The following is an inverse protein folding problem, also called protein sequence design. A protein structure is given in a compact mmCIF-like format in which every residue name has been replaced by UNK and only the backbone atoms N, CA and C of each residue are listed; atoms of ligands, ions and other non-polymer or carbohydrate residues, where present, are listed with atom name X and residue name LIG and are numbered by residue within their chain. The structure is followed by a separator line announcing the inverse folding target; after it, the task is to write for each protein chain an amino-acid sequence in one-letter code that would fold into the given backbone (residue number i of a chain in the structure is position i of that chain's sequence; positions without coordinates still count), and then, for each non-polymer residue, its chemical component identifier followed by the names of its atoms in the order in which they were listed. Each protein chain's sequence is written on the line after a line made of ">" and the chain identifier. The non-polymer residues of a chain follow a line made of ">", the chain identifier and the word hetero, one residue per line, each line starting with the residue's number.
data_IF_405731717655
#
_entry.id   IF_405731717655
#
_cell.length_a   1.000
_cell.length_b   1.000
_cell.length_c   1.000
_cell.angle_alpha   90.00
_cell.angle_beta   90.00
_cell.angle_gamma   90.00
#
_symmetry.space_group_name_H-M   'P 1'
#
loop_
_entity.id
_entity.type
_entity.pdbx_description
1 polymer ?
#
# COMPACT_ATOMS: atom_id res chain seq x y z
N UNK A 1 22.73 -15.84 44.01
CA UNK A 1 21.56 -17.03 44.52
C UNK A 1 20.85 -17.58 43.48
N UNK A 2 21.19 -18.54 42.67
CA UNK A 2 21.29 -20.16 42.77
C UNK A 2 19.71 -20.47 42.23
N UNK A 3 19.22 -20.53 41.04
CA UNK A 3 19.43 -22.29 40.61
C UNK A 3 17.64 -22.90 40.80
N UNK A 4 17.53 -23.09 39.56
CA UNK A 4 16.83 -24.36 38.81
C UNK A 4 15.26 -24.25 39.31
N UNK A 5 14.64 -24.86 38.19
CA UNK A 5 14.30 -26.29 37.85
C UNK A 5 13.82 -26.71 36.52
N UNK A 6 14.80 -27.70 35.44
CA UNK A 6 14.29 -28.15 34.56
C UNK A 6 13.60 -29.22 34.57
N UNK A 7 13.11 -29.21 33.35
CA UNK A 7 12.20 -30.37 32.81
C UNK A 7 11.34 -31.23 33.31
N UNK A 8 10.64 -31.83 32.13
CA UNK A 8 9.64 -33.28 32.13
C UNK A 8 9.59 -33.88 31.08
N UNK A 9 10.23 -34.27 30.59
CA UNK A 9 9.70 -34.86 29.08
C UNK A 9 9.11 -36.26 29.50
N UNK A 10 8.48 -36.90 28.83
CA UNK A 10 7.67 -38.19 28.93
C UNK A 10 6.88 -38.07 27.68
N UNK A 11 7.32 -38.58 26.64
CA UNK A 11 7.29 -40.43 26.20
C UNK A 11 6.49 -40.97 26.48
N UNK A 12 5.54 -40.93 25.95
CA UNK A 12 4.89 -42.68 25.90
C UNK A 12 4.49 -43.59 24.04
N UNK A 13 5.42 -43.68 23.79
CA UNK A 13 5.42 -44.59 22.35
C UNK A 13 4.53 -45.96 23.08
N UNK A 14 3.64 -46.04 22.49
CA UNK A 14 3.43 -47.86 23.03
C UNK A 14 2.69 -48.42 21.63
N UNK A 15 3.80 -49.41 21.25
CA UNK A 15 3.61 -50.48 20.09
C UNK A 15 2.69 -51.91 20.73
N UNK A 16 1.91 -52.35 19.44
CA UNK A 16 0.94 -53.48 19.46
C UNK A 16 0.61 -53.69 18.12
N UNK A 17 1.71 -54.94 17.72
CA UNK A 17 1.72 -55.76 16.88
C UNK A 17 0.78 -56.97 17.14
N UNK A 18 0.31 -57.67 15.87
CA UNK A 18 0.05 -58.87 15.78
C UNK A 18 -1.47 -59.73 16.34
N UNK A 19 -1.87 -60.33 15.48
CA UNK A 19 -1.92 -61.69 14.54
C UNK A 19 -3.48 -61.81 13.43
N UNK A 20 -3.05 -62.52 12.54
CA UNK A 20 -3.12 -63.32 11.70
C UNK A 20 -4.39 -64.19 12.58
N UNK A 21 -4.77 -65.12 11.36
CA UNK A 21 -5.38 -66.04 11.46
C UNK A 21 -6.81 -66.90 10.72
N UNK A 22 -6.92 -66.97 9.60
CA UNK A 22 -7.34 -67.94 8.88
C UNK A 22 -8.32 -68.39 8.34
N UNK A 23 -8.70 -68.48 7.01
CA UNK A 23 -9.09 -69.07 6.23
C UNK A 23 -10.42 -70.17 7.07
N UNK A 24 -12.03 -70.37 6.35
CA UNK A 24 -12.35 -71.45 6.58
C UNK A 24 -13.47 -71.53 5.08
N UNK A 25 -13.08 -72.26 4.32
CA UNK A 25 -13.72 -72.68 3.44
C UNK A 25 -14.86 -73.01 2.98
N UNK A 26 -16.02 -73.22 2.59
CA UNK A 26 -17.39 -74.20 1.72
C UNK A 26 -18.66 -74.08 1.52
N UNK A 27 -18.77 -73.86 -0.01
CA UNK A 27 -19.98 -74.32 -0.42
C UNK A 27 -20.99 -75.24 -0.29
N UNK A 28 -22.08 -75.75 -0.83
CA UNK A 28 -22.15 -75.16 -2.10
C UNK A 28 -24.26 -74.83 -2.19
N UNK A 29 -24.43 -74.50 -3.83
CA UNK A 29 -25.89 -74.95 -3.75
C UNK A 29 -26.98 -75.63 -3.69
N UNK A 30 -28.18 -75.61 -3.86
CA UNK A 30 -28.63 -75.78 -4.76
C UNK A 30 -29.88 -74.92 -5.55
N UNK A 31 -29.60 -75.43 -7.11
CA UNK A 31 -29.97 -74.70 -8.14
C UNK A 31 -31.76 -75.39 -8.07
N UNK A 32 -33.03 -74.60 -8.78
CA UNK A 32 -34.26 -75.08 -9.54
C UNK A 32 -34.25 -73.35 -10.36
N UNK A 33 -34.49 -73.86 -11.34
CA UNK A 33 -35.23 -72.78 -12.46
C UNK A 33 -36.13 -73.88 -12.74
N UNK A 34 -37.51 -73.11 -14.17
CA UNK A 34 -37.75 -71.89 -14.28
C UNK A 34 -39.27 -71.52 -14.10
N UNK A 35 -39.70 -70.48 -15.01
CA UNK A 35 -41.15 -70.31 -15.55
C UNK A 35 -41.34 -69.10 -15.78
N UNK A 36 -41.23 -68.76 -16.97
CA UNK A 36 -42.24 -67.43 -17.30
C UNK A 36 -42.10 -66.39 -17.69
N UNK A 37 -42.31 -65.95 -18.94
CA UNK A 37 -42.19 -64.27 -19.10
C UNK A 37 -43.59 -64.15 -19.11
N UNK A 38 -44.01 -62.59 -18.94
CA UNK A 38 -45.01 -62.20 -20.01
C UNK A 38 -44.73 -60.70 -20.25
N UNK A 39 -44.73 -60.52 -21.32
CA UNK A 39 -45.51 -59.16 -21.79
C UNK A 39 -44.47 -57.90 -22.40
N UNK A 40 -44.25 -57.47 -23.13
CA UNK A 40 -43.64 -56.28 -23.40
C UNK A 40 -44.68 -54.44 -23.17
N UNK A 41 -44.25 -54.11 -22.40
CA UNK A 41 -44.52 -52.73 -21.77
C UNK A 41 -43.86 -51.67 -22.75
N UNK A 42 -44.45 -50.69 -23.23
CA UNK A 42 -43.40 -49.87 -24.17
C UNK A 42 -42.66 -48.98 -23.52
N UNK A 43 -41.43 -49.03 -24.55
CA UNK A 43 -40.23 -47.83 -24.28
C UNK A 43 -40.66 -46.38 -23.37
N UNK A 44 -40.13 -46.22 -23.01
CA UNK A 44 -40.59 -44.69 -22.21
C UNK A 44 -38.97 -43.87 -22.75
N UNK A 45 -38.98 -42.99 -23.44
CA UNK A 45 -37.81 -42.56 -23.84
C UNK A 45 -37.29 -41.52 -23.08
N UNK A 46 -35.75 -41.57 -22.93
CA UNK A 46 -34.55 -41.13 -22.03
C UNK A 46 -34.76 -40.25 -21.61
N UNK A 47 -35.88 -40.29 -20.20
CA UNK A 47 -35.26 -38.46 -19.18
C UNK A 47 -34.09 -38.16 -19.44
N UNK A 48 -33.98 -36.57 -20.33
CA UNK A 48 -32.67 -36.34 -20.22
C UNK A 48 -32.40 -35.81 -18.83
N UNK A 49 -31.16 -36.41 -18.60
CA UNK A 49 -30.48 -35.79 -17.70
C UNK A 49 -29.87 -34.57 -17.48
N UNK A 50 -30.08 -34.04 -16.62
CA UNK A 50 -30.15 -32.69 -16.18
C UNK A 50 -28.43 -32.33 -16.48
N UNK A 51 -28.38 -31.54 -17.19
CA UNK A 51 -27.18 -30.81 -17.99
C UNK A 51 -27.30 -30.09 -16.64
N UNK A 52 -26.08 -30.88 -16.01
CA UNK A 52 -25.17 -30.00 -15.09
C UNK A 52 -24.51 -28.82 -14.98
N UNK A 53 -25.00 -27.80 -14.28
CA UNK A 53 -24.73 -26.58 -14.55
C UNK A 53 -23.21 -26.36 -14.36
N UNK A 54 -22.32 -26.14 -15.26
CA UNK A 54 -21.13 -26.00 -15.17
C UNK A 54 -20.76 -24.91 -13.97
N UNK A 55 -20.65 -25.16 -12.89
CA UNK A 55 -20.03 -24.64 -12.01
C UNK A 55 -19.43 -23.29 -12.60
N UNK A 56 -19.90 -22.12 -11.96
CA UNK A 56 -19.43 -21.02 -12.48
C UNK A 56 -17.74 -20.53 -11.93
N UNK A 57 -16.66 -20.78 -12.56
CA UNK A 57 -15.19 -20.65 -12.03
C UNK A 57 -15.26 -19.45 -11.31
N UNK A 58 -15.09 -19.74 -10.18
CA UNK A 58 -15.09 -18.41 -9.57
C UNK A 58 -14.17 -17.64 -10.05
N UNK A 59 -14.14 -16.17 -9.86
CA UNK A 59 -12.85 -15.23 -10.76
C UNK A 59 -12.09 -15.32 -9.72
N UNK A 60 -10.78 -15.27 -9.99
CA UNK A 60 -9.46 -15.21 -9.42
C UNK A 60 -8.69 -13.81 -9.63
N UNK A 61 -8.38 -13.32 -8.44
CA UNK A 61 -7.37 -12.10 -8.76
C UNK A 61 -6.90 -11.62 -8.14
N UNK A 62 -5.01 -11.85 -8.52
CA UNK A 62 -3.97 -11.36 -7.45
C UNK A 62 -4.05 -10.21 -7.01
N UNK A 63 -3.61 -9.70 -6.06
CA UNK A 63 -3.76 -8.10 -5.46
C UNK A 63 -2.48 -7.79 -5.03
N UNK A 64 -1.93 -7.22 -5.78
CA UNK A 64 -0.02 -7.04 -5.14
C UNK A 64 0.46 -5.77 -4.89
N UNK A 65 0.17 -5.89 -3.91
CA UNK A 65 0.60 -4.95 -3.00
C UNK A 65 2.41 -4.11 -2.92
N UNK A 66 2.58 -3.32 -2.48
CA UNK A 66 4.01 -3.08 -2.36
C UNK A 66 4.59 -3.66 -0.86
N UNK A 67 4.14 -3.76 0.25
CA UNK A 67 4.92 -4.49 0.88
C UNK A 67 3.52 -4.26 2.37
N UNK A 68 4.36 -5.10 3.21
CA UNK A 68 3.25 -4.56 4.90
C UNK A 68 3.96 -4.04 6.11
N UNK A 69 4.86 -3.58 5.58
CA UNK A 69 5.80 -2.46 6.70
C UNK A 69 4.93 -1.78 7.55
N UNK A 70 4.04 -0.94 6.87
CA UNK A 70 2.96 -0.14 7.29
C UNK A 70 1.83 -0.60 7.20
N UNK A 71 1.19 0.26 8.42
CA UNK A 71 -0.44 -0.02 8.71
C UNK A 71 -1.15 0.03 7.68
N UNK A 72 -1.52 1.50 6.21
CA UNK A 72 -1.85 1.19 5.16
C UNK A 72 -2.04 0.34 4.64
N UNK A 73 -1.30 -0.89 4.63
CA UNK A 73 -1.38 -1.51 3.58
C UNK A 73 -2.37 -3.32 3.90
N UNK A 74 -2.45 -3.06 5.65
CA UNK A 74 -3.79 -3.56 6.03
C UNK A 74 -5.14 -2.98 5.96
N UNK A 75 -5.12 -1.73 6.28
CA UNK A 75 -6.75 -0.95 5.89
C UNK A 75 -6.78 -1.50 4.00
N UNK A 76 -6.04 -1.53 3.27
CA UNK A 76 -5.79 -1.63 1.84
C UNK A 76 -6.53 -3.41 1.81
N UNK A 77 -6.24 -4.35 2.44
CA UNK A 77 -5.99 -5.49 2.32
C UNK A 77 -7.52 -5.82 2.71
N UNK A 78 -8.22 -5.15 3.68
CA UNK A 78 -9.46 -5.11 4.45
C UNK A 78 -10.30 -4.46 3.63
N UNK A 79 -10.03 -3.62 2.77
CA UNK A 79 -11.03 -2.98 1.69
C UNK A 79 -11.27 -4.15 0.46
N UNK A 80 -9.75 -4.36 0.12
CA UNK A 80 -9.92 -5.36 -0.95
C UNK A 80 -10.58 -6.67 -0.58
N UNK A 81 -10.72 -7.61 0.18
CA UNK A 81 -11.15 -8.59 0.97
C UNK A 81 -12.68 -8.10 1.04
N UNK A 82 -13.41 -6.93 1.84
CA UNK A 82 -14.89 -6.27 1.43
C UNK A 82 -15.23 -6.55 -0.08
N UNK A 83 -14.62 -5.80 -1.03
CA UNK A 83 -14.93 -6.18 -2.43
C UNK A 83 -14.71 -7.17 -3.05
N UNK A 84 -14.07 -8.22 -2.48
CA UNK A 84 -14.13 -9.68 -2.76
C UNK A 84 -15.36 -10.76 -2.03
N UNK A 85 -15.66 -10.39 -0.79
CA UNK A 85 -17.03 -11.08 -0.29
C UNK A 85 -18.32 -10.36 -1.07
N UNK A 86 -18.70 -9.11 -1.59
CA UNK A 86 -19.49 -8.10 -2.16
C UNK A 86 -19.55 -8.96 -3.77
N UNK A 87 -18.72 -9.46 -4.76
CA UNK A 87 -18.80 -9.86 -5.52
C UNK A 87 -18.17 -11.01 -5.56
N UNK A 88 -18.49 -11.76 -4.63
CA UNK A 88 -18.25 -13.73 -4.95
C UNK A 88 -16.83 -13.71 -5.47
N UNK A 89 -15.91 -13.26 -5.43
CA UNK A 89 -14.76 -13.44 -6.02
C UNK A 89 -13.44 -14.01 -5.07
N UNK A 90 -12.65 -15.04 -5.65
CA UNK A 90 -11.27 -15.11 -4.76
C UNK A 90 -10.17 -14.25 -5.15
N UNK A 91 -9.60 -13.36 -4.06
CA UNK A 91 -8.35 -12.61 -4.10
C UNK A 91 -7.32 -13.68 -3.37
N UNK A 92 -6.18 -12.67 -4.24
CA UNK A 92 -4.59 -12.98 -3.17
C UNK A 92 -3.96 -12.02 -3.15
N UNK A 93 -4.44 -11.39 -1.99
CA UNK A 93 -3.69 -10.29 -1.47
C UNK A 93 -2.07 -10.50 -1.00
N UNK A 94 -1.09 -9.88 -1.45
CA UNK A 94 0.23 -10.07 -1.06
C UNK A 94 1.09 -9.03 -1.30
N UNK A 95 2.66 -9.09 -0.59
CA UNK A 95 3.49 -8.03 -1.18
C UNK A 95 4.91 -8.39 -0.32
N UNK A 96 5.94 -8.41 -1.06
CA UNK A 96 7.11 -8.28 -0.75
C UNK A 96 7.20 -7.85 1.06
N UNK A 97 7.96 -8.69 1.65
CA UNK A 97 8.53 -8.24 3.18
C UNK A 97 8.33 -6.93 3.35
N UNK A 98 9.16 -6.06 2.30
CA UNK A 98 10.16 -4.50 2.40
C UNK A 98 9.60 -3.95 0.69
N UNK A 99 9.51 -2.66 1.19
CA UNK A 99 9.52 -2.08 -0.42
C UNK A 99 10.29 -1.50 -0.91
N UNK A 100 11.83 -1.87 -0.42
CA UNK A 100 12.74 -2.39 -1.02
C UNK A 100 12.86 -3.47 -2.02
N UNK A 101 11.88 -4.34 -1.92
CA UNK A 101 12.37 -5.79 -2.63
C UNK A 101 11.63 -5.66 -3.83
N UNK A 102 12.05 -4.67 -4.85
CA UNK A 102 11.46 -4.42 -6.17
C UNK A 102 11.47 -6.30 -6.96
N UNK A 103 12.45 -7.02 -6.82
CA UNK A 103 12.67 -7.84 -7.77
C UNK A 103 11.99 -9.54 -7.01
N UNK A 104 11.46 -9.19 -5.89
CA UNK A 104 10.75 -10.27 -4.72
C UNK A 104 9.39 -9.78 -5.83
N UNK A 105 9.11 -8.41 -5.64
CA UNK A 105 7.30 -8.41 -6.64
C UNK A 105 7.11 -8.62 -7.61
N UNK A 106 8.21 -8.44 -8.67
CA UNK A 106 8.22 -9.24 -9.95
C UNK A 106 8.26 -10.46 -9.71
N UNK A 107 9.06 -11.23 -9.17
CA UNK A 107 9.09 -12.67 -9.19
C UNK A 107 7.51 -13.20 -8.09
N UNK A 108 6.66 -12.49 -7.43
CA UNK A 108 5.45 -12.71 -7.02
C UNK A 108 4.67 -12.45 -8.01
N UNK A 109 4.83 -11.60 -8.41
CA UNK A 109 3.52 -11.35 -9.87
C UNK A 109 3.73 -12.39 -10.70
N UNK A 110 5.08 -12.75 -11.38
CA UNK A 110 5.19 -13.72 -12.11
C UNK A 110 4.52 -15.37 -11.90
N UNK A 111 4.73 -15.47 -10.51
CA UNK A 111 4.42 -16.97 -9.83
C UNK A 111 2.49 -16.83 -9.99
N UNK A 112 1.75 -15.55 -9.52
CA UNK A 112 0.32 -15.12 -10.12
C UNK A 112 -0.10 -15.34 -11.71
N UNK A 113 0.73 -14.59 -11.87
CA UNK A 113 0.69 -14.62 -13.73
C UNK A 113 0.41 -16.38 -14.59
N UNK A 114 1.33 -17.28 -13.66
CA UNK A 114 0.94 -18.66 -14.01
C UNK A 114 -0.06 -19.34 -13.74
N UNK A 115 -0.72 -18.81 -12.99
CA UNK A 115 -2.70 -18.99 -12.44
C UNK A 115 -3.17 -19.07 -13.35
N UNK A 116 -2.93 -17.90 -14.33
CA UNK A 116 -4.03 -17.74 -16.06
C UNK A 116 -4.96 -16.88 -14.91
N UNK A 117 -4.94 -15.53 -13.87
CA UNK A 117 -5.91 -14.88 -13.16
C UNK A 117 -6.59 -14.48 -14.53
N UNK A 118 -8.19 -14.02 -14.15
CA UNK A 118 -8.91 -13.11 -15.08
C UNK A 118 -8.74 -11.51 -14.89
N UNK A 119 -8.28 -11.01 -13.90
CA UNK A 119 -7.32 -9.52 -13.89
C UNK A 119 -6.18 -9.55 -12.87
N UNK A 120 -5.08 -8.68 -12.88
CA UNK A 120 -4.07 -8.18 -11.90
C UNK A 120 -4.87 -7.28 -11.41
N UNK A 121 -4.70 -6.65 -10.44
CA UNK A 121 -4.42 -5.58 -9.24
C UNK A 121 -2.92 -5.37 -8.65
N UNK A 122 -2.40 -3.99 -9.28
CA UNK A 122 -0.82 -3.99 -8.66
C UNK A 122 -0.72 -2.55 -8.49
N UNK A 123 -0.13 -2.44 -7.24
CA UNK A 123 0.33 -1.36 -6.83
C UNK A 123 2.10 -1.74 -6.78
N UNK A 124 2.46 -1.04 -8.11
CA UNK A 124 3.82 -1.02 -8.49
C UNK A 124 5.14 -0.48 -7.52
N UNK A 125 5.91 -1.35 -6.98
CA UNK A 125 7.39 -0.89 -6.50
C UNK A 125 7.94 0.27 -6.75
N UNK A 126 8.34 0.12 -8.40
CA UNK A 126 9.14 0.71 -9.38
C UNK A 126 8.40 0.37 -10.51
N UNK A 127 8.01 1.41 -11.51
CA UNK A 127 6.81 1.31 -12.52
C UNK A 127 7.55 0.97 -13.61
N UNK A 128 8.95 0.77 -13.82
CA UNK A 128 9.96 0.30 -15.03
C UNK A 128 9.94 -1.47 -14.69
N UNK A 129 10.24 -1.61 -13.23
CA UNK A 129 10.54 -3.05 -13.32
C UNK A 129 9.26 -4.20 -13.62
N UNK A 130 7.99 -3.61 -13.49
CA UNK A 130 7.03 -4.00 -14.57
C UNK A 130 6.65 -4.03 -15.84
N UNK A 131 7.58 -3.47 -16.38
CA UNK A 131 6.84 -3.25 -18.12
C UNK A 131 7.05 -4.70 -18.69
N UNK A 132 7.74 -5.35 -18.32
CA UNK A 132 7.76 -6.85 -19.15
C UNK A 132 6.32 -7.69 -18.72
N UNK A 133 6.01 -7.74 -17.68
CA UNK A 133 5.07 -8.16 -16.90
C UNK A 133 3.48 -7.25 -17.62
N UNK A 134 3.59 -5.90 -17.58
CA UNK A 134 2.88 -5.25 -18.71
C UNK A 134 2.38 -5.79 -19.92
N UNK A 135 3.22 -5.87 -20.61
CA UNK A 135 3.47 -6.72 -21.65
C UNK A 135 3.09 -7.88 -22.09
N UNK A 136 3.59 -8.87 -21.16
CA UNK A 136 2.43 -10.35 -21.11
C UNK A 136 1.03 -10.13 -20.49
N UNK A 137 0.72 -9.53 -19.96
CA UNK A 137 -0.62 -8.76 -19.86
C UNK A 137 -1.47 -8.59 -20.65
N UNK A 138 -1.11 -7.75 -21.61
CA UNK A 138 -1.59 -7.40 -22.77
C UNK A 138 -1.87 -8.21 -24.00
N UNK A 139 -0.60 -9.21 -24.09
CA UNK A 139 -0.10 -10.48 -24.47
C UNK A 139 -1.75 -11.37 -24.13
N UNK A 140 -1.65 -11.70 -23.45
CA UNK A 140 -2.52 -12.70 -22.66
C UNK A 140 -3.95 -12.29 -22.49
N UNK A 141 -4.55 -10.76 -22.85
CA UNK A 141 -5.75 -9.92 -22.69
C UNK A 141 -6.03 -10.16 -21.01
N UNK A 142 -5.59 -9.78 -20.52
CA UNK A 142 -5.48 -9.89 -18.94
C UNK A 142 -5.35 -8.63 -18.16
N UNK A 143 -6.61 -8.06 -18.13
CA UNK A 143 -6.83 -6.33 -17.92
C UNK A 143 -5.87 -6.57 -16.35
N UNK A 144 -5.20 -5.19 -16.32
CA UNK A 144 -4.37 -4.72 -14.96
C UNK A 144 -5.36 -3.61 -14.88
N UNK A 145 -5.34 -3.41 -12.71
CA UNK A 145 -5.74 -2.01 -12.33
C UNK A 145 -4.94 -1.89 -11.31
N UNK A 146 -4.46 -0.85 -11.60
CA UNK A 146 -3.41 0.06 -10.75
C UNK A 146 -4.29 0.00 -9.65
N UNK A 147 -3.28 0.51 -8.27
CA UNK A 147 -3.86 1.17 -7.04
C UNK A 147 -2.67 1.40 -6.43
N UNK A 148 -3.28 2.66 -5.52
CA UNK A 148 -2.13 3.17 -4.51
C UNK A 148 -1.11 3.95 -5.74
N UNK A 149 0.21 3.15 -6.11
CA UNK A 149 1.10 3.49 -6.36
C UNK A 149 0.81 3.65 -8.46
N UNK A 150 -0.24 2.63 -8.72
CA UNK A 150 -0.36 2.27 -10.23
C UNK A 150 0.94 2.26 -11.56
N UNK A 151 0.64 2.48 -12.74
CA UNK A 151 1.49 2.47 -13.36
C UNK A 151 1.45 3.32 -14.67
N UNK A 152 1.50 4.84 -14.20
CA UNK A 152 1.21 5.80 -15.10
C UNK A 152 2.22 5.70 -16.47
N UNK A 153 2.11 6.34 -17.39
CA UNK A 153 2.65 5.90 -18.69
C UNK A 153 2.62 4.75 -19.40
N UNK A 154 1.73 3.41 -18.69
CA UNK A 154 2.13 2.37 -19.32
C UNK A 154 1.70 2.32 -20.91
N UNK A 155 2.27 1.87 -21.92
CA UNK A 155 2.28 1.75 -23.12
C UNK A 155 1.69 0.66 -23.93
N UNK A 156 1.78 -0.74 -22.96
CA UNK A 156 1.22 -2.07 -23.08
C UNK A 156 -0.37 -1.98 -23.27
N UNK A 157 -1.08 -1.18 -22.67
CA UNK A 157 -2.18 -1.33 -23.01
C UNK A 157 -3.17 -2.10 -21.75
N UNK A 158 -2.10 -2.81 -21.04
CA UNK A 158 -2.94 -3.59 -19.87
C UNK A 158 -3.93 -3.10 -18.91
N UNK A 159 -3.09 -1.94 -18.51
CA UNK A 159 -3.45 -1.22 -17.50
C UNK A 159 -4.63 -0.18 -17.93
N UNK A 160 -6.17 -0.84 -17.62
CA UNK A 160 -7.51 0.03 -18.17
C UNK A 160 -7.77 1.04 -17.29
N UNK A 161 -7.52 0.86 -15.60
CA UNK A 161 -7.63 1.76 -14.95
C UNK A 161 -6.90 1.84 -13.46
N UNK A 162 -7.19 2.95 -12.50
CA UNK A 162 -6.10 2.95 -11.46
C UNK A 162 -6.94 3.42 -10.61
N UNK A 163 -7.01 2.63 -9.38
CA UNK A 163 -8.18 3.31 -8.05
C UNK A 163 -6.84 3.51 -6.96
N UNK A 164 -6.07 4.89 -6.78
CA UNK A 164 -5.52 5.33 -5.83
C UNK A 164 -6.02 6.68 -5.38
N UNK A 165 -5.22 7.80 -4.48
CA UNK A 165 -5.20 9.25 -4.29
C UNK A 165 -4.56 9.79 -5.56
N UNK A 166 -5.07 11.19 -5.47
CA UNK A 166 -4.32 12.23 -6.86
C UNK A 166 -3.54 12.49 -5.51
N UNK A 167 -2.38 11.85 -5.54
CA UNK A 167 -0.63 12.07 -4.85
C UNK A 167 -0.45 13.87 -5.20
N UNK A 168 -0.33 14.16 -6.42
CA UNK A 168 -0.32 15.68 -6.00
C UNK A 168 -0.89 16.64 -5.65
N UNK A 169 -2.20 16.74 -5.87
CA UNK A 169 -3.39 17.76 -5.47
C UNK A 169 -3.31 17.29 -3.46
N UNK A 170 -3.32 15.75 -3.34
CA UNK A 170 -2.56 15.33 -1.91
C UNK A 170 -1.94 15.99 -0.95
N UNK A 171 -0.45 16.28 -1.59
CA UNK A 171 0.68 16.74 -0.92
C UNK A 171 0.34 18.43 -1.44
N UNK A 172 -0.24 18.79 -2.36
CA UNK A 172 -0.34 20.06 -2.02
C UNK A 172 -1.21 21.04 -1.27
N UNK A 173 -2.10 19.62 -0.84
CA UNK A 173 -2.61 20.76 0.82
C UNK A 173 -1.89 20.22 1.86
N UNK A 174 -1.12 19.84 2.15
CA UNK A 174 0.17 20.27 2.88
C UNK A 174 1.36 21.51 2.62
N UNK A 175 1.51 21.79 1.72
CA UNK A 175 1.91 22.86 1.14
C UNK A 175 1.45 24.45 1.52
N UNK A 176 0.32 24.23 1.06
CA UNK A 176 -1.24 25.04 1.34
C UNK A 176 -1.09 25.44 2.97
N UNK A 177 -0.98 24.11 3.67
CA UNK A 177 -1.27 24.39 4.99
C UNK A 177 0.14 25.08 5.89
N UNK A 178 1.41 24.76 5.09
CA UNK A 178 2.54 25.38 5.57
C UNK A 178 3.12 26.47 4.93
N UNK A 179 1.88 27.70 4.17
CA UNK A 179 1.74 29.01 4.15
C UNK A 179 0.32 29.43 4.90
N UNK A 180 -0.24 28.48 5.45
CA UNK A 180 -1.02 29.11 6.58
C UNK A 180 -0.45 29.29 8.18
N UNK A 181 0.38 28.43 8.48
CA UNK A 181 1.68 28.78 9.66
C UNK A 181 2.01 30.35 9.98
N UNK A 182 1.91 30.87 10.60
CA UNK A 182 2.11 32.21 10.78
C UNK A 182 3.58 32.12 11.01
N UNK A 183 4.16 31.05 12.01
CA UNK A 183 5.86 31.29 12.20
C UNK A 183 6.51 30.73 11.24
N UNK A 184 6.14 29.72 10.05
CA UNK A 184 6.71 29.29 8.97
C UNK A 184 6.85 30.64 7.82
N UNK A 185 5.63 31.51 7.92
CA UNK A 185 5.63 32.37 7.34
C UNK A 185 6.17 33.40 7.59
N UNK A 186 6.09 33.95 8.88
CA UNK A 186 7.48 34.89 9.52
C UNK A 186 8.59 34.47 8.93
N UNK A 187 9.25 33.58 9.30
CA UNK A 187 10.22 32.76 8.88
C UNK A 187 10.74 32.90 7.02
N UNK A 188 9.67 32.98 6.48
CA UNK A 188 9.99 33.29 4.78
C UNK A 188 10.13 34.69 4.59
N UNK A 189 9.47 35.72 5.21
CA UNK A 189 9.55 36.79 5.41
C UNK A 189 10.69 37.56 6.09
N UNK A 190 11.62 37.53 6.59
CA UNK A 190 12.56 37.46 7.36
C UNK A 190 13.68 36.88 6.42
N UNK A 191 13.56 35.98 5.77
CA UNK A 191 14.80 35.38 5.10
C UNK A 191 15.46 36.32 4.13
N UNK A 192 16.63 35.83 3.96
CA UNK A 192 17.81 36.77 2.82
C UNK A 192 18.81 35.91 2.75
N UNK A 193 19.50 36.20 1.45
CA UNK A 193 20.20 35.30 0.90
C UNK A 193 21.53 35.16 1.30
N UNK A 194 21.70 35.63 2.79
CA UNK A 194 23.09 35.44 3.59
C UNK A 194 22.40 34.90 4.83
N UNK A 195 20.96 34.18 5.09
CA UNK A 195 20.03 33.49 6.16
C UNK A 195 19.12 32.94 5.10
N UNK A 196 19.54 32.27 4.52
CA UNK A 196 18.17 31.69 3.81
C UNK A 196 17.32 30.39 4.63
N UNK A 197 16.27 30.49 4.46
CA UNK A 197 14.77 29.97 5.17
C UNK A 197 14.69 28.34 4.47
N UNK A 198 15.25 26.81 5.19
CA UNK A 198 14.65 25.88 4.35
C UNK A 198 13.75 25.07 4.61
N UNK A 199 12.68 23.95 3.79
CA UNK A 199 12.02 23.59 3.54
C UNK A 199 12.09 22.21 3.14
N UNK A 200 12.37 21.10 3.46
CA UNK A 200 12.57 20.18 3.47
C UNK A 200 11.39 19.60 3.07
N UNK A 201 11.67 18.15 2.09
CA UNK A 201 10.72 17.00 1.75
C UNK A 201 11.63 16.04 1.87
N UNK A 202 10.96 14.93 3.14
CA UNK A 202 11.77 13.87 3.25
C UNK A 202 10.95 12.50 2.41
N UNK A 203 11.73 12.32 0.91
CA UNK A 203 11.30 11.38 0.67
C UNK A 203 11.26 9.94 0.48
N UNK A 204 10.23 8.84 0.47
CA UNK A 204 10.90 7.79 0.50
C UNK A 204 11.81 7.57 -0.47
N UNK A 205 11.01 7.80 -1.36
CA UNK A 205 11.66 7.08 -2.57
C UNK A 205 11.85 8.09 -3.84
N UNK A 206 12.21 7.53 -5.32
CA UNK A 206 12.27 8.69 -6.14
C UNK A 206 11.49 8.10 -7.51
N UNK A 207 10.94 6.59 -7.47
CA UNK A 207 10.50 5.30 -8.44
C UNK A 207 9.17 5.34 -8.18
N UNK A 208 8.52 4.89 -7.26
CA UNK A 208 7.07 4.73 -7.26
C UNK A 208 6.34 5.49 -7.28
N UNK A 209 4.91 5.89 -8.03
CA UNK A 209 4.22 6.65 -8.54
C UNK A 209 3.42 7.53 -7.64
N UNK A 210 2.99 6.88 -6.33
CA UNK A 210 2.35 7.52 -5.22
C UNK A 210 3.35 8.39 -4.64
N UNK A 211 4.78 8.15 -4.51
CA UNK A 211 5.69 8.86 -3.53
C UNK A 211 6.37 10.07 -4.60
N UNK A 212 6.57 9.59 -5.79
CA UNK A 212 6.71 10.81 -6.76
C UNK A 212 5.78 11.97 -7.08
N UNK A 213 4.71 11.28 -7.26
CA UNK A 213 3.55 12.36 -7.24
C UNK A 213 3.31 13.35 -5.85
N UNK A 214 3.34 12.81 -4.69
CA UNK A 214 3.27 13.83 -3.42
C UNK A 214 4.16 14.52 -3.16
N UNK A 215 5.81 13.78 -3.78
CA UNK A 215 6.90 15.41 -3.90
C UNK A 215 6.70 16.08 -4.71
N UNK A 216 6.42 15.86 -5.83
CA UNK A 216 5.89 16.60 -7.07
C UNK A 216 4.84 18.02 -6.92
N UNK A 217 4.05 17.07 -6.55
CA UNK A 217 2.79 17.90 -5.69
C UNK A 217 2.94 19.07 -4.46
N UNK A 218 3.75 18.45 -3.55
CA UNK A 218 4.45 19.59 -2.20
C UNK A 218 5.48 20.79 -3.11
N UNK A 219 6.34 20.28 -3.89
CA UNK A 219 7.87 21.14 -4.51
C UNK A 219 6.69 22.02 -5.15
N UNK A 220 5.67 21.51 -5.77
CA UNK A 220 5.16 23.20 -7.16
C UNK A 220 4.38 23.44 -6.19
N UNK A 221 4.04 23.01 -5.50
CA UNK A 221 2.76 24.09 -4.51
C UNK A 221 3.59 25.00 -3.81
N UNK A 222 4.68 24.24 -2.92
CA UNK A 222 5.62 25.03 -1.81
C UNK A 222 6.15 26.19 -2.70
N UNK A 223 7.00 25.75 -3.93
CA UNK A 223 7.19 27.22 -4.86
C UNK A 223 6.42 27.96 -5.31
N UNK A 224 4.75 27.81 -5.50
CA UNK A 224 4.05 28.44 -5.29
C UNK A 224 3.67 29.87 -3.83
N UNK A 225 3.95 28.94 -3.04
CA UNK A 225 3.25 29.72 -1.81
C UNK A 225 4.67 30.37 -1.46
N UNK A 226 5.91 30.49 -1.80
CA UNK A 226 7.24 30.33 -0.85
C UNK A 226 7.42 31.86 -1.80
N UNK A 227 7.00 31.60 -3.14
CA UNK A 227 7.30 32.94 -3.74
C UNK A 227 6.88 34.33 -3.62
N UNK A 228 5.57 34.39 -3.01
CA UNK A 228 5.08 35.08 -2.48
C UNK A 228 6.03 36.18 -1.12
N UNK A 229 7.24 34.86 -0.80
CA UNK A 229 7.86 35.94 0.51
C UNK A 229 8.94 35.89 -0.45
N UNK A 230 9.77 35.62 -1.04
CA UNK A 230 11.08 35.69 -1.54
C UNK A 230 11.53 35.08 -3.10
N UNK A 231 12.93 34.95 -3.21
CA UNK A 231 13.63 34.06 -4.43
C UNK A 231 13.85 32.17 -4.14
N UNK A 232 13.30 31.53 -5.05
CA UNK A 232 12.89 30.34 -4.60
C UNK A 232 13.80 29.23 -5.14
N UNK A 233 14.73 28.53 -4.40
CA UNK A 233 15.56 27.35 -4.65
C UNK A 233 15.15 26.08 -4.61
N UNK A 234 15.25 25.21 -6.01
CA UNK A 234 14.28 23.93 -5.22
C UNK A 234 16.02 23.02 -5.53
N UNK A 235 16.23 22.50 -4.43
CA UNK A 235 17.53 21.79 -4.75
C UNK A 235 17.72 19.92 -3.81
N UNK A 236 18.28 19.20 -3.50
CA UNK A 236 18.70 18.01 -3.51
C UNK A 236 18.39 17.32 -4.95
N UNK A 237 17.71 16.56 -4.63
CA UNK A 237 17.32 14.88 -5.88
C UNK A 237 17.28 15.53 -6.27
N UNK A 238 17.76 15.19 -8.01
CA UNK A 238 18.09 16.13 -9.81
C UNK A 238 16.38 15.66 -10.22
N UNK A 239 15.97 14.95 -9.56
CA UNK A 239 14.49 14.36 -10.07
C UNK A 239 13.44 16.32 -10.31
N UNK A 240 13.86 16.90 -9.10
CA UNK A 240 13.66 18.28 -9.09
C UNK A 240 13.78 18.99 -9.14
N UNK A 241 15.29 19.24 -8.60
CA UNK A 241 16.34 19.90 -8.46
C UNK A 241 16.03 21.35 -9.68
N UNK A 242 15.74 22.47 -9.52
CA UNK A 242 15.80 24.01 -9.96
C UNK A 242 16.25 24.47 -9.07
N UNK A 243 17.74 24.70 -9.17
CA UNK A 243 19.02 25.79 -8.64
C UNK A 243 18.92 27.19 -9.15
N UNK A 244 18.35 28.38 -8.07
CA UNK A 244 18.42 29.52 -8.20
C UNK A 244 19.79 30.06 -6.95
N UNK A 245 20.25 30.56 -7.69
CA UNK A 245 21.77 31.76 -7.54
C UNK A 245 21.17 33.05 -6.30
N UNK A 246 21.42 32.64 -4.98
CA UNK A 246 21.17 34.33 -4.50
C UNK A 246 19.64 33.78 -3.91
N UNK A 247 18.99 32.34 -3.62
CA UNK A 247 17.59 32.16 -3.13
C UNK A 247 17.45 32.53 -1.33
N UNK A 248 16.76 33.03 -1.20
CA UNK A 248 16.25 33.24 0.15
C UNK A 248 15.40 32.15 1.07
N UNK A 249 14.56 31.22 -0.24
CA UNK A 249 13.65 30.20 0.38
C UNK A 249 14.60 28.94 -0.37
N UNK A 250 14.97 27.94 0.49
CA UNK A 250 15.50 26.79 -0.31
C UNK A 250 13.85 25.99 0.35
N UNK A 251 13.98 24.83 -1.11
CA UNK A 251 12.95 23.84 -1.10
C UNK A 251 14.24 22.79 -1.44
N UNK A 252 14.24 21.84 -0.33
CA UNK A 252 15.23 20.89 -0.09
C UNK A 252 14.35 19.26 -0.67
N UNK A 253 14.23 18.71 -1.60
CA UNK A 253 14.08 17.39 -1.53
C UNK A 253 14.97 16.22 -1.12
N UNK A 254 14.78 15.62 0.06
CA UNK A 254 16.04 14.75 0.34
C UNK A 254 15.28 13.19 0.52
N UNK A 255 15.61 12.33 -0.37
CA UNK A 255 15.63 11.05 -1.21
C UNK A 255 16.47 10.26 -0.54
N UNK A 256 15.80 9.59 0.73
CA UNK A 256 16.25 8.01 1.59
C UNK A 256 17.04 7.29 0.37
N UNK A 257 18.15 6.68 0.90
CA UNK A 257 19.04 5.83 0.48
C UNK A 257 18.05 4.29 -0.23
N UNK A 258 17.43 3.82 1.16
CA UNK A 258 16.22 3.14 0.92
C UNK A 258 15.10 2.70 1.42
N UNK A 259 14.31 2.02 1.32
CA UNK A 259 12.45 2.64 2.06
C UNK A 259 12.98 1.69 3.81
N UNK A 260 14.02 1.36 3.84
CA UNK A 260 14.33 0.61 5.30
C UNK A 260 14.78 2.19 6.40
N UNK A 261 13.82 1.77 7.71
CA UNK A 261 13.96 2.95 8.64
C UNK A 261 14.91 3.75 9.16
N UNK A 262 16.11 3.11 9.02
CA UNK A 262 17.50 2.93 9.48
C UNK A 262 18.11 4.19 8.44
N UNK A 263 17.96 4.20 7.33
CA UNK A 263 17.82 4.95 5.89
C UNK A 263 17.03 5.96 6.05
N UNK A 264 15.80 5.90 6.34
CA UNK A 264 14.93 6.75 6.27
C UNK A 264 15.42 8.26 7.52
N UNK A 265 15.95 7.44 8.89
CA UNK A 265 16.54 8.32 9.86
C UNK A 265 17.49 8.69 9.58
N UNK A 266 18.33 7.93 8.77
CA UNK A 266 20.05 9.01 8.12
C UNK A 266 19.55 10.15 7.41
N UNK A 267 18.49 10.17 6.41
CA UNK A 267 18.22 10.93 5.72
C UNK A 267 17.86 12.34 6.67
N UNK A 268 16.54 11.64 7.58
CA UNK A 268 16.29 13.19 8.51
C UNK A 268 17.27 13.85 9.29
N UNK A 269 18.21 12.76 10.22
CA UNK A 269 18.98 13.46 10.63
C UNK A 269 20.43 14.38 9.93
N UNK A 270 20.25 14.34 8.88
CA UNK A 270 20.84 14.96 7.69
C UNK A 270 20.33 16.11 7.38
N UNK A 271 18.93 16.20 6.96
CA UNK A 271 17.73 17.57 7.35
C UNK A 271 18.34 18.40 8.68
N UNK A 272 18.21 17.24 10.05
CA UNK A 272 17.97 18.06 11.38
C UNK A 272 19.28 19.07 11.26
N UNK A 273 20.55 18.60 11.03
CA UNK A 273 21.76 19.14 10.86
C UNK A 273 21.78 20.59 10.35
N UNK A 274 20.71 20.65 9.72
CA UNK A 274 20.78 21.89 8.97
C UNK A 274 20.39 23.20 9.73
N UNK A 275 21.16 24.34 9.76
CA UNK A 275 20.94 25.53 11.15
C UNK A 275 19.57 26.49 10.47
N UNK A 276 19.33 26.01 9.25
CA UNK A 276 18.76 26.91 8.77
C UNK A 276 16.83 26.39 8.05
N UNK A 277 17.21 25.18 8.82
CA UNK A 277 16.09 24.08 8.93
C UNK A 277 14.73 24.73 9.84
N UNK A 278 13.39 25.15 8.65
CA UNK A 278 12.18 25.77 9.23
C UNK A 278 11.61 24.82 9.17
N UNK A 279 10.95 23.59 8.06
CA UNK A 279 9.51 22.77 8.03
C UNK A 279 10.32 21.55 7.51
N UNK A 280 9.51 20.67 7.87
CA UNK A 280 9.41 18.88 7.30
C UNK A 280 8.26 18.74 6.67
N UNK A 281 8.47 18.03 5.75
CA UNK A 281 7.10 17.44 4.89
C UNK A 281 8.04 16.02 4.74
N UNK A 282 7.09 15.03 5.31
CA UNK A 282 7.41 13.63 4.92
C UNK A 282 6.42 13.16 4.23
N UNK A 283 7.18 12.05 3.47
CA UNK A 283 6.07 12.22 2.48
C UNK A 283 5.23 10.72 2.36
N UNK A 284 5.15 10.08 3.16
CA UNK A 284 4.14 8.72 3.85
C UNK A 284 4.53 8.19 5.14
N UNK A 285 3.47 6.99 5.44
CA UNK A 285 4.12 6.75 6.89
C UNK A 285 6.03 5.91 7.21
N UNK A 286 6.04 5.76 6.51
CA UNK A 286 7.56 5.06 6.29
C UNK A 286 8.56 6.64 6.56
N UNK A 287 8.64 7.39 6.04
CA UNK A 287 9.07 8.64 5.82
C UNK A 287 8.48 9.63 8.04
N UNK A 288 7.38 9.12 8.09
CA UNK A 288 7.67 9.88 9.82
C UNK A 288 7.70 8.97 10.51
N UNK A 289 8.02 7.71 10.29
CA UNK A 289 8.59 6.69 11.71
C UNK A 289 9.58 7.32 10.81
N UNK A 290 10.45 7.11 10.19
CA UNK A 290 12.08 7.14 10.51
C UNK A 290 12.25 8.35 11.03
N UNK A 291 11.39 9.39 10.58
CA UNK A 291 12.01 11.40 11.16
C UNK A 291 11.31 11.15 12.78
N UNK A 292 10.12 10.57 13.23
CA UNK A 292 10.14 10.43 14.64
C UNK A 292 11.37 10.06 15.09
N UNK A 293 11.99 8.70 14.59
CA UNK A 293 12.79 7.88 14.93
C UNK A 293 14.19 8.98 15.26
N UNK A 294 14.40 9.89 15.00
CA UNK A 294 15.37 11.04 14.38
C UNK A 294 15.25 12.10 15.54
N UNK A 295 13.75 12.07 16.12
CA UNK A 295 13.44 13.65 16.81
C UNK A 295 13.09 12.60 18.52
N UNK A 296 13.82 11.61 18.62
CA UNK A 296 13.92 10.80 19.89
C UNK A 296 12.37 10.45 20.03
N UNK A 297 11.14 9.89 19.38
CA UNK A 297 10.41 9.87 18.54
C UNK A 297 9.36 11.04 18.93
N UNK A 298 9.46 12.16 18.64
CA UNK A 298 8.50 13.06 18.82
C UNK A 298 9.06 14.10 19.99
N UNK A 299 9.79 13.89 21.34
CA UNK A 299 10.00 14.19 22.22
C UNK A 299 11.10 15.75 21.99
N UNK A 300 11.58 15.85 20.85
CA UNK A 300 12.31 16.39 20.67
C UNK A 300 11.61 18.01 19.78
N UNK A 301 10.44 17.56 19.96
CA UNK A 301 9.81 18.70 18.92
C UNK A 301 8.65 19.20 19.70
N UNK A 302 8.20 18.69 21.16
CA UNK A 302 7.74 19.10 22.06
C UNK A 302 8.25 20.10 22.62
N UNK A 303 7.43 21.22 23.23
CA UNK A 303 8.12 22.40 23.75
C UNK A 303 8.99 22.01 25.08
N UNK A 304 9.89 23.22 24.75
CA UNK A 304 11.36 22.98 25.14
C UNK A 304 12.48 22.16 24.84
N UNK A 305 11.81 21.32 23.86
CA UNK A 305 12.72 19.83 22.60
C UNK A 305 13.61 20.89 21.84
N UNK A 306 14.46 19.97 21.88
CA UNK A 306 15.22 20.85 20.61
C UNK A 306 14.74 21.46 19.30
N UNK A 307 14.02 20.95 18.73
CA UNK A 307 12.95 21.34 17.83
C UNK A 307 11.53 21.54 18.00
N UNK A 308 11.71 22.85 18.81
CA UNK A 308 9.92 22.98 19.05
C UNK A 308 9.62 23.54 18.21
N UNK A 309 10.70 24.51 17.43
CA UNK A 309 10.52 25.76 16.41
C UNK A 309 9.99 25.03 14.71
N UNK A 310 10.28 23.40 14.78
CA UNK A 310 9.96 23.09 13.73
C UNK A 310 8.83 22.56 13.46
N UNK A 311 8.06 23.31 11.98
CA UNK A 311 7.29 23.31 11.52
C UNK A 311 7.08 21.56 10.38
N UNK A 312 5.92 20.42 11.41
CA UNK A 312 6.10 19.00 10.57
C UNK A 312 4.78 18.80 10.50
N UNK A 313 4.86 18.39 8.81
CA UNK A 313 3.66 17.78 8.28
C UNK A 313 4.10 15.98 7.51
N UNK A 314 3.35 15.35 8.02
CA UNK A 314 3.30 14.13 7.17
C UNK A 314 2.31 14.07 6.46
N UNK A 315 1.99 12.80 5.69
CA UNK A 315 1.42 11.96 4.84
C UNK A 315 0.78 10.67 5.36
N UNK A 316 -0.50 10.14 5.11
CA UNK A 316 -0.73 9.22 5.58
C UNK A 316 -1.20 9.10 7.40
N UNK A 317 -1.56 7.84 7.90
CA UNK A 317 -1.82 8.12 9.27
C UNK A 317 -1.84 7.05 10.15
N UNK A 318 -1.12 6.37 10.24
CA UNK A 318 -0.65 5.08 10.98
C UNK A 318 -0.63 5.50 13.03
N UNK A 319 -0.17 4.91 13.69
CA UNK A 319 -0.60 5.16 15.37
C UNK A 319 0.71 6.07 15.60
N UNK A 320 2.14 5.73 15.02
CA UNK A 320 2.64 6.90 15.68
C UNK A 320 2.41 8.08 14.94
N UNK A 321 2.21 8.05 13.73
CA UNK A 321 1.35 9.91 13.28
C UNK A 321 0.74 10.39 14.33
N UNK A 322 -0.59 9.75 14.08
CA UNK A 322 -1.51 10.15 15.07
C UNK A 322 -1.35 10.60 16.11
N UNK A 323 -0.46 9.98 17.03
CA UNK A 323 0.23 10.30 18.31
C UNK A 323 1.06 11.40 18.36
N UNK A 324 1.73 11.75 17.07
CA UNK A 324 2.63 12.91 16.90
C UNK A 324 1.74 14.36 16.86
N UNK A 325 0.36 14.07 16.06
CA UNK A 325 -0.34 14.68 15.66
C UNK A 325 -1.18 15.73 16.35
N UNK A 326 -1.69 14.06 17.39
CA UNK A 326 -2.71 15.03 18.91
C UNK A 326 -1.63 15.28 19.90
N UNK A 327 -0.63 15.28 20.17
CA UNK A 327 0.66 15.84 21.11
C UNK A 327 0.66 17.24 20.43
N UNK A 328 0.66 17.69 19.35
CA UNK A 328 0.77 18.94 18.13
C UNK A 328 2.23 19.28 18.37
N UNK A 329 2.66 17.58 18.08
CA UNK A 329 4.31 17.71 17.35
C UNK A 329 4.38 17.89 16.32
N UNK A 330 3.38 17.27 15.68
CA UNK A 330 3.12 17.69 14.18
C UNK A 330 2.02 18.56 14.10
N UNK A 331 2.18 19.52 12.95
CA UNK A 331 1.22 20.75 13.00
C UNK A 331 -0.17 20.00 11.98
N UNK A 332 0.17 18.93 11.49
CA UNK A 332 -0.62 17.94 10.73
C UNK A 332 -0.37 17.09 9.94
N UNK A 333 -1.35 16.62 9.06
CA UNK A 333 -1.00 15.56 7.93
C UNK A 333 -1.83 15.37 7.01
N UNK A 334 -1.64 14.72 6.26
CA UNK A 334 -2.57 13.92 5.01
C UNK A 334 -2.91 12.88 4.92
N UNK A 335 -4.35 12.63 5.24
CA UNK A 335 -4.69 10.79 5.13
C UNK A 335 -5.23 10.52 3.84
N UNK A 336 -5.06 9.65 3.36
CA UNK A 336 -5.63 8.82 1.95
C UNK A 336 -7.30 8.43 2.48
N UNK A 337 -7.61 7.43 1.43
CA UNK A 337 -8.93 6.24 2.35
C UNK A 337 -8.34 5.67 1.49
N UNK A 338 -7.18 4.45 2.24
CA UNK A 338 -6.71 3.18 1.93
C UNK A 338 -7.71 2.34 1.91
N UNK A 339 -8.73 1.85 2.56
CA UNK A 339 -9.86 1.26 2.74
C UNK A 339 -10.96 1.20 1.01
N UNK A 340 -11.01 2.13 0.61
CA UNK A 340 -11.22 2.38 -0.73
C UNK A 340 -10.37 2.37 -1.82
N UNK A 341 -9.37 2.31 -1.50
CA UNK A 341 -8.43 2.20 -2.81
C UNK A 341 -8.20 0.47 -2.90
N UNK A 342 -7.81 -0.69 -1.99
CA UNK A 342 -8.27 -1.50 -1.58
C UNK A 342 -9.22 -1.74 -2.43
N UNK A 343 -10.93 -1.68 -1.85
CA UNK A 343 -11.92 -2.24 -2.50
C UNK A 343 -12.29 -1.87 -3.61
N UNK A 344 -12.02 -0.26 -4.18
CA UNK A 344 -12.35 0.16 -5.56
C UNK A 344 -10.87 -1.22 -6.42
N UNK A 345 -9.61 -0.99 -6.11
CA UNK A 345 -8.54 -1.78 -6.60
C UNK A 345 -9.52 -3.51 -7.28
N UNK A 346 -10.17 -4.17 -6.49
CA UNK A 346 -11.00 -5.67 -6.75
C UNK A 346 -12.14 -5.09 -7.66
N UNK A 347 -13.00 -4.28 -6.93
CA UNK A 347 -14.13 -3.61 -8.03
C UNK A 347 -14.06 -3.56 -9.66
N UNK A 348 -12.99 -2.69 -9.59
CA UNK A 348 -12.49 -2.55 -10.88
C UNK A 348 -12.17 -3.57 -12.03
N UNK A 349 -11.17 -4.26 -10.99
CA UNK A 349 -10.81 -5.57 -11.48
C UNK A 349 -11.73 -6.71 -12.14
N UNK A 350 -12.78 -6.82 -11.32
CA UNK A 350 -13.85 -7.93 -11.44
C UNK A 350 -14.76 -6.96 -13.05
N UNK A 351 -14.85 -5.73 -12.77
CA UNK A 351 -15.55 -5.02 -14.06
C UNK A 351 -15.07 -5.38 -15.12
N UNK A 352 -13.45 -5.13 -15.16
CA UNK A 352 -12.53 -4.86 -16.25
C UNK A 352 -12.42 -6.58 -16.69
N UNK A 353 -12.44 -7.84 -15.52
CA UNK A 353 -12.19 -9.19 -15.68
C UNK A 353 -14.02 -9.64 -16.85
N UNK A 354 -14.60 -8.94 -16.63
CA UNK A 354 -16.15 -9.28 -17.19
C UNK A 354 -16.15 -8.28 -18.70
N UNK A 355 -15.08 -7.78 -19.16
CA UNK A 355 -14.99 -6.77 -20.15
C UNK A 355 -15.62 -5.28 -20.23
N UNK A 356 -16.17 -5.25 -19.04
CA UNK A 356 -16.79 -3.87 -18.73
C UNK A 356 -15.72 -2.68 -18.72
N UNK A 357 -16.35 -1.45 -19.29
CA UNK A 357 -15.08 -0.15 -19.58
C UNK A 357 -15.20 0.60 -18.37
N UNK A 358 -14.17 0.41 -17.71
CA UNK A 358 -13.68 1.03 -16.88
C UNK A 358 -12.62 2.14 -16.38
N UNK A 359 -12.68 3.52 -15.55
CA UNK A 359 -11.74 4.49 -15.60
C UNK A 359 -11.33 4.88 -13.86
N UNK A 360 -10.07 5.44 -14.02
CA UNK A 360 -9.86 5.83 -12.98
C UNK A 360 -10.58 6.55 -11.56
N UNK A 361 -10.21 5.56 -10.41
CA UNK A 361 -11.01 5.84 -9.22
C UNK A 361 -9.99 7.05 -8.65
N UNK A 362 -10.29 8.64 -8.05
CA UNK A 362 -9.59 9.03 -6.99
C UNK A 362 -10.78 9.00 -5.73
N UNK A 363 -9.66 8.27 -5.02
CA UNK A 363 -10.33 7.96 -3.92
C UNK A 363 -10.38 8.93 -2.93
N UNK A 364 -9.55 10.47 -3.03
CA UNK A 364 -9.55 11.66 -2.31
C UNK A 364 -8.51 11.58 -1.42
N UNK A 365 -8.45 12.64 -0.45
CA UNK A 365 -7.50 12.60 0.32
C UNK A 365 -7.87 13.61 1.48
N UNK A 366 -7.71 14.10 2.61
CA UNK A 366 -7.64 14.80 3.81
C UNK A 366 -6.69 15.52 4.71
N UNK A 367 -6.76 16.45 4.96
CA UNK A 367 -5.98 17.16 5.83
C UNK A 367 -6.51 16.90 7.70
N UNK A 368 -5.53 16.41 8.12
CA UNK A 368 -6.09 16.36 9.66
C UNK A 368 -5.16 16.95 10.84
N UNK A 369 -5.33 17.79 11.36
CA UNK A 369 -4.25 18.03 12.80
C UNK A 369 -5.09 18.02 14.51
N UNK A 370 -4.58 18.28 15.15
CA UNK A 370 -5.01 18.30 16.53
C UNK A 370 -6.16 18.33 16.67
N UNK A 371 -7.12 19.56 15.69
CA UNK A 371 -8.27 20.17 16.31
C UNK A 371 -9.44 19.28 15.58
N UNK A 372 -9.03 18.45 14.40
CA UNK A 372 -9.72 18.06 13.94
C UNK A 372 -9.79 16.53 13.46
N UNK A 373 -8.76 15.50 14.40
CA UNK A 373 -8.17 14.56 14.36
C UNK A 373 -9.53 13.09 14.79
N UNK A 374 -10.19 13.85 15.71
CA UNK A 374 -11.33 13.15 16.21
C UNK A 374 -12.67 13.19 15.60
N UNK A 375 -12.75 13.85 14.38
CA UNK A 375 -14.04 14.71 13.91
C UNK A 375 -14.40 12.94 12.95
N UNK A 376 -15.57 12.63 13.14
CA UNK A 376 -16.26 11.49 12.31
C UNK A 376 -15.69 11.23 11.33
N UNK A 377 -15.44 12.31 10.07
CA UNK A 377 -14.95 11.79 8.41
C UNK A 377 -13.63 11.22 9.01
N UNK A 378 -12.92 12.21 9.48
CA UNK A 378 -11.52 11.82 9.93
C UNK A 378 -11.24 10.74 9.95
N UNK A 379 -12.11 10.44 12.10
CA UNK A 379 -11.71 9.04 12.20
C UNK A 379 -11.98 7.87 11.40
N UNK A 380 -12.84 8.17 10.22
CA UNK A 380 -12.89 6.46 9.61
C UNK A 380 -11.43 6.70 8.69
N UNK A 381 -10.66 7.37 8.59
CA UNK A 381 -10.09 7.65 7.01
C UNK A 381 -8.73 7.21 7.76
N UNK A 382 -8.22 7.79 9.51
CA UNK A 382 -7.04 7.02 9.78
C UNK A 382 -7.19 5.69 10.46
N UNK A 383 -6.13 5.31 10.70
CA UNK A 383 -6.10 3.90 10.98
C UNK A 383 -4.92 3.10 11.89
N UNK A 384 -4.87 2.70 12.91
CA UNK A 384 -4.22 1.76 13.41
C UNK A 384 -2.98 0.35 13.14
#
# INVERSE_FOLDING_TARGET
>A
MKKLIALLLALVMVVGLVACGAKEEAAPAPEAAPEAAPEAAPEAAPEAAPEAEAEAETLYIPVMAKGFQHQFWQAVAAGSQAAADEYGVEIYFDGPASETEIAAQVNMIEQEMAKNPKALALAALDTSAVADILDECAEKGIPVIGFDSGVPGDTSGAVKATACTNNENAAAIAAEKFGENADLVAKMQAATADAPVRIAVLSQDAVSASVCGRTTGFVNKMVEVASAYGTVSVEGHDKWANKVDGATIIIEVAVSATTEAVDVQNSANALLAKADLAAVFCSNEGTVTGFLSAVSDGEDLADGGKYEDLVVAGFDAGAAQKNAVRQGWFYGSVTQDPYQIGYQAVALAVAAANGETVSDVDTGAQWYNAENIDDEMISLLVYD
#
